data_IF_914395011691
#
_entry.id   IF_914395011691
#
_cell.length_a   1.000
_cell.length_b   1.000
_cell.length_c   1.000
_cell.angle_alpha   90.00
_cell.angle_beta   90.00
_cell.angle_gamma   90.00
#
_symmetry.space_group_name_H-M   'P 1'
#
loop_
_entity.id
_entity.type
_entity.pdbx_description
1 polymer ?
#
# COMPACT_ATOMS: atom_id res chain seq x y z
N UNK A 1 24.33 -0.14 8.54
CA UNK A 1 24.62 0.34 7.60
C UNK A 1 24.16 -1.01 6.59
N UNK A 2 24.61 -2.34 6.63
CA UNK A 2 24.45 -3.66 5.90
C UNK A 2 22.40 -3.36 5.28
N UNK A 3 21.43 -3.48 6.19
CA UNK A 3 20.26 -3.07 6.20
C UNK A 3 19.82 -2.11 5.41
N UNK A 4 19.98 -1.12 5.55
CA UNK A 4 19.85 0.14 4.61
C UNK A 4 20.22 0.27 2.91
N UNK A 5 21.53 -0.17 3.24
CA UNK A 5 22.21 -0.76 1.64
C UNK A 5 21.28 -2.00 1.29
N UNK A 6 20.42 -2.57 1.81
CA UNK A 6 19.76 -3.86 0.81
C UNK A 6 18.33 -3.03 0.50
N UNK A 7 17.85 -2.44 1.47
CA UNK A 7 16.58 -1.44 1.62
C UNK A 7 16.62 -0.66 0.46
N UNK A 8 17.62 0.40 0.40
CA UNK A 8 18.11 1.48 -0.81
C UNK A 8 17.98 0.66 -2.10
N UNK A 9 18.69 -0.15 -2.08
CA UNK A 9 19.40 -0.79 -3.35
C UNK A 9 17.99 -1.47 -3.81
N UNK A 10 17.32 -2.46 -3.41
CA UNK A 10 15.88 -2.08 -3.89
C UNK A 10 14.47 -1.16 -4.13
N UNK A 11 14.79 -0.18 -3.24
CA UNK A 11 13.86 0.70 -3.60
C UNK A 11 13.65 2.10 -4.37
N UNK A 12 15.56 1.85 -4.64
CA UNK A 12 16.08 2.59 -5.66
C UNK A 12 16.38 2.37 -6.91
N UNK A 13 16.01 0.54 -7.16
CA UNK A 13 16.08 -0.51 -8.48
C UNK A 13 14.41 0.81 -9.44
N UNK A 14 15.35 0.83 -10.33
CA UNK A 14 14.17 0.61 -11.51
C UNK A 14 12.93 2.07 -11.29
N UNK A 15 13.28 3.09 -10.72
CA UNK A 15 12.77 4.52 -10.23
C UNK A 15 11.56 4.86 -11.55
N UNK A 16 12.91 4.91 -12.47
CA UNK A 16 11.90 5.65 -13.74
C UNK A 16 12.06 4.84 -14.67
N UNK A 17 10.77 3.78 -14.17
CA UNK A 17 9.68 3.56 -14.36
C UNK A 17 8.63 4.01 -15.01
N UNK A 18 7.50 3.64 -16.66
CA UNK A 18 6.83 4.76 -17.38
C UNK A 18 5.70 5.15 -16.39
N UNK A 19 5.55 6.54 -16.64
CA UNK A 19 4.45 7.86 -16.19
C UNK A 19 2.94 7.05 -16.01
N UNK A 20 2.43 7.19 -15.30
CA UNK A 20 1.18 6.74 -15.37
C UNK A 20 0.79 5.08 -14.85
N UNK A 21 1.93 4.31 -15.34
CA UNK A 21 1.27 3.03 -14.59
C UNK A 21 0.68 2.98 -13.57
N UNK A 22 1.21 3.98 -12.12
CA UNK A 22 0.26 4.04 -11.29
C UNK A 22 -0.54 5.36 -11.35
N UNK A 23 -1.74 4.80 -11.11
CA UNK A 23 -3.05 6.03 -11.52
C UNK A 23 -3.09 7.34 -10.99
N UNK A 24 -2.42 7.09 -9.73
CA UNK A 24 -2.68 8.44 -9.27
C UNK A 24 -1.03 9.41 -9.11
N UNK A 25 -0.21 9.15 -9.91
CA UNK A 25 1.04 9.74 -10.03
C UNK A 25 0.71 11.16 -10.76
N UNK A 26 0.21 11.54 -11.55
CA UNK A 26 -0.32 12.43 -12.96
C UNK A 26 -0.85 13.81 -11.60
N UNK A 27 -1.54 13.08 -10.90
CA UNK A 27 -2.47 14.04 -10.01
C UNK A 27 -1.36 15.09 -9.04
N UNK A 28 -0.55 13.42 -8.58
CA UNK A 28 0.39 13.94 -7.60
C UNK A 28 2.08 14.46 -8.19
N UNK A 29 1.79 14.61 -9.34
CA UNK A 29 3.31 15.67 -9.98
C UNK A 29 2.44 16.48 -10.28
N UNK A 30 1.65 17.05 -10.72
CA UNK A 30 0.79 17.90 -10.65
C UNK A 30 0.52 19.17 -9.67
N UNK A 31 0.15 18.07 -8.52
CA UNK A 31 0.00 18.72 -6.91
C UNK A 31 1.76 19.54 -6.23
N UNK A 32 3.01 18.41 -6.14
CA UNK A 32 4.16 19.17 -6.38
C UNK A 32 4.46 19.61 -7.18
N UNK A 33 4.32 20.19 -8.62
CA UNK A 33 4.68 21.54 -8.96
C UNK A 33 3.90 22.79 -9.04
N UNK A 34 3.47 22.88 -7.81
CA UNK A 34 2.59 23.30 -7.57
C UNK A 34 0.98 23.61 -8.27
N UNK A 35 0.44 23.22 -8.75
CA UNK A 35 -1.04 22.88 -8.98
C UNK A 35 -1.71 22.95 -7.55
N UNK A 36 -3.08 23.36 -7.63
CA UNK A 36 -4.14 23.29 -6.87
C UNK A 36 -4.14 21.66 -5.82
N UNK A 37 -3.86 21.68 -4.69
CA UNK A 37 -3.86 20.24 -4.25
C UNK A 37 -5.74 19.96 -3.62
N UNK A 38 -6.37 18.71 -4.06
CA UNK A 38 -7.69 18.67 -3.76
C UNK A 38 -7.79 18.31 -2.83
N UNK A 39 -6.90 18.08 -1.54
CA UNK A 39 -6.96 17.80 -0.19
C UNK A 39 -7.91 16.33 0.22
N UNK A 40 -8.39 15.37 -1.12
CA UNK A 40 -8.82 14.35 -0.72
C UNK A 40 -7.80 13.26 -0.17
N UNK A 41 -6.29 13.84 -0.07
CA UNK A 41 -5.52 13.16 0.32
C UNK A 41 -4.69 13.84 1.22
N UNK A 42 -4.03 13.90 2.85
CA UNK A 42 -3.13 14.56 2.97
C UNK A 42 -2.22 15.07 2.55
N UNK A 43 -1.42 16.16 2.88
CA UNK A 43 -0.58 16.97 2.60
C UNK A 43 0.98 16.45 2.35
N UNK A 44 1.50 15.73 3.68
CA UNK A 44 2.60 15.66 4.16
C UNK A 44 3.52 15.02 3.09
N UNK A 45 3.46 14.10 1.84
CA UNK A 45 3.98 13.74 0.89
C UNK A 45 4.44 14.89 0.20
N UNK A 46 3.17 15.28 -0.37
CA UNK A 46 3.22 16.59 -1.28
C UNK A 46 4.61 17.82 -0.98
N UNK A 47 4.21 18.16 0.28
CA UNK A 47 5.18 19.11 1.11
C UNK A 47 6.68 18.82 1.07
N UNK A 48 6.97 17.27 0.86
CA UNK A 48 8.29 16.55 1.10
C UNK A 48 8.23 16.92 -0.23
N UNK A 49 8.05 16.47 -1.35
CA UNK A 49 8.05 16.22 -2.68
C UNK A 49 8.58 17.84 -3.12
N UNK A 50 7.52 18.71 -2.87
CA UNK A 50 8.24 19.99 -3.28
C UNK A 50 9.37 20.60 -2.14
N UNK A 51 9.10 20.48 -1.17
CA UNK A 51 10.81 20.49 -0.84
C UNK A 51 12.31 19.80 -1.49
N UNK A 52 11.43 18.87 -1.44
CA UNK A 52 12.99 18.18 -2.65
C UNK A 52 12.92 18.45 -4.12
N UNK A 53 11.84 18.91 -4.42
CA UNK A 53 12.08 19.19 -5.96
C UNK A 53 13.02 20.64 -5.66
N UNK A 54 12.66 21.79 -4.76
CA UNK A 54 13.10 22.74 -4.86
C UNK A 54 14.53 22.66 -4.57
N UNK A 55 14.64 21.72 -3.67
CA UNK A 55 16.77 21.31 -3.83
C UNK A 55 17.12 20.86 -4.86
N UNK A 56 16.53 20.21 -5.77
CA UNK A 56 16.77 19.48 -6.64
C UNK A 56 16.77 20.48 -7.62
N UNK A 57 15.97 21.28 -8.06
CA UNK A 57 15.58 21.99 -9.52
C UNK A 57 14.95 21.54 -9.97
N UNK A 58 13.81 21.23 -9.83
CA UNK A 58 12.73 20.39 -10.50
C UNK A 58 11.95 21.37 -11.21
N UNK A 59 12.19 21.30 -12.57
CA UNK A 59 11.61 21.95 -13.53
C UNK A 59 10.44 20.94 -14.55
N UNK A 60 10.57 20.04 -14.42
CA UNK A 60 9.09 19.47 -15.52
C UNK A 60 8.52 18.55 -14.64
N UNK A 61 7.34 17.73 -14.96
CA UNK A 61 6.61 16.56 -14.68
C UNK A 61 7.88 15.39 -14.18
N UNK A 62 8.27 15.26 -14.89
CA UNK A 62 9.70 14.30 -15.05
C UNK A 62 10.52 14.49 -14.06
N UNK A 63 10.99 15.55 -13.72
CA UNK A 63 11.93 15.73 -12.42
C UNK A 63 10.87 15.08 -11.18
N UNK A 64 9.13 16.45 -11.15
CA UNK A 64 8.56 15.81 -9.71
C UNK A 64 8.45 14.45 -9.46
N UNK A 65 8.00 13.73 -11.05
CA UNK A 65 7.85 12.30 -10.89
C UNK A 65 8.94 11.49 -9.94
N UNK A 66 10.51 11.78 -10.18
CA UNK A 66 11.71 11.12 -10.16
C UNK A 66 11.58 11.27 -8.64
N UNK A 67 11.28 12.84 -8.31
CA UNK A 67 11.78 13.33 -6.56
C UNK A 67 10.46 13.01 -6.14
N UNK A 68 9.53 13.07 -6.19
CA UNK A 68 8.15 12.03 -5.52
C UNK A 68 8.46 10.40 -5.33
N UNK A 69 8.99 9.61 -6.25
CA UNK A 69 9.43 8.55 -6.01
C UNK A 69 10.69 8.34 -5.40
N UNK A 70 11.58 9.29 -5.33
CA UNK A 70 12.53 8.72 -4.51
C UNK A 70 12.15 9.60 -2.57
N UNK A 71 11.43 10.38 -2.63
CA UNK A 71 11.00 10.81 -1.53
C UNK A 71 10.02 9.47 -0.85
N UNK A 72 9.18 8.62 -1.42
CA UNK A 72 9.01 7.53 -1.08
C UNK A 72 9.71 6.03 -0.73
N UNK A 73 10.86 5.95 -1.74
CA UNK A 73 11.98 5.15 -1.64
C UNK A 73 12.93 5.60 -0.53
N UNK A 74 13.21 6.87 0.22
CA UNK A 74 13.89 7.51 1.06
C UNK A 74 13.03 6.83 2.47
N UNK A 75 11.17 7.05 2.73
CA UNK A 75 10.55 6.65 3.79
C UNK A 75 10.77 5.34 3.79
N UNK A 76 11.01 4.19 2.58
CA UNK A 76 10.79 2.81 2.59
C UNK A 76 12.16 2.27 3.54
N UNK A 77 13.25 3.31 3.11
CA UNK A 77 14.60 2.86 3.97
C UNK A 77 15.12 3.22 4.71
N UNK A 78 14.15 4.46 5.32
CA UNK A 78 14.50 4.70 7.00
C UNK A 78 12.80 3.69 7.67
N UNK A 79 11.89 3.67 7.11
CA UNK A 79 10.97 2.65 7.85
C UNK A 79 11.94 1.60 7.73
N UNK A 80 12.19 0.70 7.12
CA UNK A 80 13.19 -0.42 7.39
C UNK A 80 14.58 -0.80 8.31
N UNK A 81 15.11 1.14 8.35
CA UNK A 81 16.14 1.41 9.66
C UNK A 81 15.44 1.13 10.83
N UNK A 82 14.65 2.21 10.95
CA UNK A 82 13.55 2.47 12.19
C UNK A 82 12.78 1.34 12.82
N UNK A 83 12.32 0.52 12.04
CA UNK A 83 11.51 -0.93 12.30
C UNK A 83 12.88 -2.12 12.76
N UNK A 84 14.43 -1.96 12.04
CA UNK A 84 15.11 -3.09 13.07
C UNK A 84 15.36 -2.14 14.76
N UNK A 85 15.72 -0.63 14.79
CA UNK A 85 15.64 -0.27 15.53
C UNK A 85 14.50 -0.71 17.02
N UNK A 86 13.21 -0.51 16.19
CA UNK A 86 12.33 -1.10 17.35
C UNK A 86 12.39 -2.77 17.80
N UNK A 87 12.44 -3.38 17.33
CA UNK A 87 12.94 -4.70 16.83
C UNK A 87 14.13 -5.29 18.05
N UNK A 88 15.30 -4.47 17.76
CA UNK A 88 16.24 -4.68 18.78
C UNK A 88 16.15 -4.34 20.38
N UNK A 89 14.84 -3.64 20.52
CA UNK A 89 14.40 -3.36 22.30
C UNK A 89 14.04 -4.55 22.90
N UNK A 90 13.35 -5.49 21.62
CA UNK A 90 12.54 -6.54 22.38
C UNK A 90 13.35 -8.02 21.75
N UNK A 91 13.92 -8.21 20.83
CA UNK A 91 14.77 -8.96 19.58
C UNK A 91 16.42 -9.05 19.68
N UNK A 92 16.81 -10.08 19.72
CA UNK A 92 18.33 -10.50 19.41
C UNK A 92 18.84 -9.90 17.97
N UNK A 93 20.01 -9.52 18.27
CA UNK A 93 20.87 -9.18 16.81
C UNK A 93 20.06 -9.68 15.39
N UNK A 94 20.41 -10.68 15.89
CA UNK A 94 20.48 -11.57 14.39
C UNK A 94 19.13 -11.55 13.87
N UNK A 95 18.19 -12.31 14.84
CA UNK A 95 16.87 -12.00 14.49
C UNK A 95 16.34 -10.95 14.13
N UNK A 96 16.55 -10.01 14.81
CA UNK A 96 16.14 -8.70 14.16
C UNK A 96 16.57 -7.92 12.60
N UNK A 97 17.65 -8.61 12.80
CA UNK A 97 18.53 -8.45 11.58
C UNK A 97 17.39 -9.04 10.50
N UNK A 98 17.30 -10.32 10.72
CA UNK A 98 16.73 -10.85 9.82
C UNK A 98 14.99 -10.61 9.22
N UNK A 99 14.31 -10.35 10.71
CA UNK A 99 13.22 -9.69 10.11
C UNK A 99 12.58 -8.26 9.92
N UNK A 100 14.20 -7.58 9.88
CA UNK A 100 14.16 -6.39 9.10
C UNK A 100 14.26 -6.17 8.19
N UNK A 101 15.30 -7.39 7.42
CA UNK A 101 15.43 -7.75 6.00
C UNK A 101 14.08 -8.62 5.11
N UNK A 102 13.36 -8.86 6.12
CA UNK A 102 12.01 -9.46 5.81
C UNK A 102 11.08 -8.56 5.58
N UNK A 103 11.17 -8.05 5.79
CA UNK A 103 10.36 -6.37 5.56
C UNK A 103 10.69 -5.47 5.05
N UNK A 104 11.67 -5.06 4.89
CA UNK A 104 12.74 -4.35 3.88
C UNK A 104 12.30 -5.34 1.93
N UNK A 105 12.21 -6.48 2.35
CA UNK A 105 12.09 -7.08 0.77
C UNK A 105 11.00 -7.28 0.39
N UNK A 106 9.54 -7.02 1.69
CA UNK A 106 9.19 -7.92 1.08
C UNK A 106 7.80 -7.14 0.17
N UNK A 107 7.09 -7.91 -0.53
CA UNK A 107 6.62 -7.47 -1.88
C UNK A 107 5.26 -6.03 -0.98
N UNK A 108 5.22 -6.08 -0.06
CA UNK A 108 4.35 -4.62 0.62
C UNK A 108 5.32 -3.25 0.26
N UNK A 109 6.22 -3.61 0.79
CA UNK A 109 7.45 -2.40 1.19
C UNK A 109 8.07 -2.09 -0.41
N UNK A 110 8.37 -2.92 -0.62
CA UNK A 110 9.85 -3.00 -2.05
C UNK A 110 8.99 -2.41 -3.11
N UNK A 111 7.50 -2.51 -3.36
CA UNK A 111 6.51 -2.00 -4.56
C UNK A 111 5.81 -1.03 -4.28
N UNK A 112 5.35 -0.53 -2.90
CA UNK A 112 4.94 0.79 -2.16
C UNK A 112 6.16 1.61 -2.26
N UNK A 113 7.13 1.43 -2.71
CA UNK A 113 8.76 2.27 -1.78
C UNK A 113 8.63 3.12 -3.81
N UNK A 114 8.48 2.17 -4.41
CA UNK A 114 8.77 3.06 -5.64
C UNK A 114 7.56 4.08 -6.42
N UNK A 115 6.36 4.02 -5.97
CA UNK A 115 5.09 4.77 -6.44
C UNK A 115 5.40 6.05 -5.60
N UNK A 116 5.45 7.36 -6.57
CA UNK A 116 4.76 8.67 -5.78
C UNK A 116 3.50 8.70 -4.80
N UNK A 117 3.24 8.24 -3.86
CA UNK A 117 2.02 7.81 -3.16
C UNK A 117 2.46 7.52 -1.63
N UNK A 118 1.55 8.28 -0.84
CA UNK A 118 1.56 7.93 0.26
C UNK A 118 1.63 7.01 1.53
N UNK A 119 1.75 5.79 0.41
CA UNK A 119 1.51 4.40 1.30
C UNK A 119 3.12 4.29 2.29
N UNK A 120 4.42 4.67 1.36
CA UNK A 120 5.78 4.50 1.85
C UNK A 120 6.00 5.23 3.16
N UNK A 121 5.17 6.85 3.31
CA UNK A 121 5.42 7.73 4.02
C UNK A 121 4.63 7.26 5.06
N UNK A 122 3.35 6.38 4.91
CA UNK A 122 2.13 5.75 6.18
C UNK A 122 3.31 5.24 6.58
N UNK A 123 3.90 4.11 6.19
CA UNK A 123 4.61 2.83 6.46
C UNK A 123 5.85 3.72 7.52
N UNK A 124 6.82 4.86 7.01
CA UNK A 124 7.34 5.22 7.99
C UNK A 124 7.17 5.61 9.10
N UNK A 125 5.89 6.66 9.02
CA UNK A 125 4.99 8.03 9.82
C UNK A 125 4.77 6.55 10.79
N UNK A 126 4.24 5.11 10.91
CA UNK A 126 3.77 4.37 11.82
C UNK A 126 5.51 3.47 12.39
N UNK A 127 6.28 3.60 11.93
CA UNK A 127 7.34 3.12 12.58
C UNK A 127 8.32 4.04 13.06
N UNK A 128 8.07 5.43 12.78
CA UNK A 128 8.11 6.75 13.71
C UNK A 128 7.38 6.59 14.94
N UNK A 129 6.07 6.20 15.33
CA UNK A 129 5.02 6.22 15.96
C UNK A 129 5.49 5.09 17.03
N UNK A 130 5.63 3.52 16.49
CA UNK A 130 6.35 2.74 16.93
C UNK A 130 7.43 2.60 18.15
N UNK A 131 8.63 3.28 17.50
CA UNK A 131 9.66 4.11 18.21
C UNK A 131 9.52 4.53 19.40
N UNK A 132 8.87 6.24 18.77
CA UNK A 132 8.76 7.14 19.87
C UNK A 132 7.43 6.33 21.00
N UNK A 133 7.00 5.45 20.57
CA UNK A 133 6.21 4.55 21.61
C UNK A 133 7.02 4.07 22.32
N UNK A 134 8.05 3.01 22.30
CA UNK A 134 9.24 2.36 22.67
C UNK A 134 10.05 3.34 23.52
N UNK A 135 10.39 4.40 23.08
CA UNK A 135 11.02 5.25 23.80
C UNK A 135 9.71 5.63 25.07
N UNK A 136 8.87 6.30 24.84
CA UNK A 136 7.91 6.91 25.92
C UNK A 136 7.62 5.97 27.33
N UNK A 137 8.23 4.45 27.10
CA UNK A 137 7.92 3.40 27.86
C UNK A 137 9.05 3.33 28.51
N UNK A 138 10.33 3.34 28.17
CA UNK A 138 11.53 2.80 28.37
C UNK A 138 11.55 4.71 29.61
N UNK A 139 11.10 5.77 29.29
CA UNK A 139 10.99 6.88 30.01
C UNK A 139 9.51 7.62 29.88
N UNK A 140 8.90 8.08 30.58
CA UNK A 140 7.99 8.82 29.95
C UNK A 140 8.48 10.32 30.99
N UNK A 141 9.00 11.24 29.39
CA UNK A 141 9.83 12.30 29.80
C UNK A 141 8.69 13.56 29.00
N UNK A 142 8.68 14.67 28.92
CA UNK A 142 8.36 15.83 27.95
C UNK A 142 9.01 15.49 26.88
N UNK A 143 10.08 15.12 26.76
CA UNK A 143 11.41 15.14 25.31
C UNK A 143 10.33 13.75 24.60
N UNK A 144 9.78 12.78 25.44
CA UNK A 144 9.22 11.35 25.07
C UNK A 144 7.74 11.76 24.76
N UNK A 145 7.04 12.31 25.16
CA UNK A 145 5.91 12.84 24.72
C UNK A 145 5.37 13.79 23.95
N UNK A 146 6.04 14.83 23.26
CA UNK A 146 6.26 15.75 22.46
C UNK A 146 6.76 14.87 21.48
N UNK A 147 7.65 13.98 21.19
CA UNK A 147 7.86 12.99 20.59
C UNK A 147 6.87 12.14 19.75
N UNK A 148 6.69 11.40 20.57
CA UNK A 148 5.29 10.45 20.69
C UNK A 148 4.15 11.31 19.99
N UNK A 149 3.77 12.59 20.70
CA UNK A 149 2.57 13.15 19.80
C UNK A 149 3.15 14.06 18.53
N UNK A 150 4.34 14.29 18.32
CA UNK A 150 4.72 14.16 16.68
C UNK A 150 4.30 12.65 15.68
N UNK A 151 5.14 11.99 16.34
CA UNK A 151 4.71 11.02 15.69
C UNK A 151 3.74 10.44 15.18
N UNK A 152 2.52 10.63 16.20
CA UNK A 152 1.30 10.09 15.80
C UNK A 152 0.87 11.47 14.67
N UNK A 153 0.96 13.07 14.81
CA UNK A 153 0.85 13.85 13.86
C UNK A 153 1.39 13.42 12.00
N UNK A 154 2.63 12.87 12.40
CA UNK A 154 3.33 12.82 10.80
C UNK A 154 1.99 11.24 10.12
N UNK A 155 1.86 10.00 10.93
CA UNK A 155 0.92 9.39 10.45
C UNK A 155 -0.66 9.85 9.78
N UNK A 156 -0.93 10.90 10.68
CA UNK A 156 -2.22 11.83 10.29
C UNK A 156 -1.77 12.14 8.91
N UNK A 157 -1.28 12.52 8.86
CA UNK A 157 -0.81 13.86 8.03
C UNK A 157 -0.15 13.00 6.62
N UNK A 158 0.43 11.91 7.09
CA UNK A 158 0.89 10.74 5.48
C UNK A 158 -0.53 10.15 5.23
N UNK A 159 -1.25 9.87 5.62
CA UNK A 159 -2.48 9.47 5.05
C UNK A 159 -3.65 9.84 5.89
N UNK A 160 -5.00 9.59 5.77
CA UNK A 160 -6.28 9.74 6.54
C UNK A 160 -6.34 8.45 7.32
N UNK A 161 -5.89 7.24 7.26
CA UNK A 161 -5.97 5.75 7.51
C UNK A 161 -5.07 5.85 8.82
N UNK A 162 -4.05 6.44 9.00
CA UNK A 162 -3.25 6.99 9.80
C UNK A 162 -3.95 7.68 11.05
N UNK A 163 -4.47 7.77 10.95
CA UNK A 163 -5.86 8.41 12.13
C UNK A 163 -6.06 7.33 13.09
N UNK A 164 -6.55 6.25 12.75
CA UNK A 164 -6.84 5.15 13.28
C UNK A 164 -5.60 3.94 13.56
N UNK A 165 -4.38 4.18 13.14
CA UNK A 165 -2.97 4.09 13.63
C UNK A 165 -2.96 4.63 14.88
N UNK A 166 -3.11 5.86 14.61
CA UNK A 166 -2.54 6.95 15.83
C UNK A 166 -3.19 6.73 16.88
N UNK A 167 -4.82 6.85 17.09
CA UNK A 167 -5.70 6.65 17.90
C UNK A 167 -5.08 5.10 18.73
N UNK A 168 -4.96 4.22 17.69
CA UNK A 168 -4.32 2.80 18.22
C UNK A 168 -3.32 3.02 19.17
N UNK A 169 -2.28 3.52 18.93
CA UNK A 169 -0.79 3.97 19.35
C UNK A 169 -0.90 4.83 20.29
N UNK A 170 -2.53 5.62 20.63
CA UNK A 170 -2.19 6.60 21.97
C UNK A 170 -2.50 6.08 22.93
N UNK A 171 -4.33 5.15 22.55
CA UNK A 171 -4.85 4.54 23.70
C UNK A 171 -3.75 2.89 24.35
N UNK A 172 -3.12 2.47 23.32
CA UNK A 172 -1.58 1.69 24.07
C UNK A 172 -0.67 2.07 24.96
N UNK A 173 -0.25 3.89 24.56
CA UNK A 173 0.46 4.54 25.36
C UNK A 173 -0.04 5.08 26.82
N UNK A 174 -1.62 5.12 26.68
CA UNK A 174 -2.20 5.83 28.01
C UNK A 174 -1.88 4.60 29.19
N UNK A 175 -2.29 3.39 28.42
CA UNK A 175 -2.39 1.94 29.46
C UNK A 175 -1.23 1.22 29.66
N UNK A 176 -0.34 1.23 28.53
CA UNK A 176 0.69 0.96 29.32
C UNK A 176 1.86 1.45 29.87
N UNK A 177 1.75 2.93 29.47
CA UNK A 177 2.95 4.02 30.33
C UNK A 177 2.23 4.36 31.57
N UNK A 178 0.65 4.35 31.74
CA UNK A 178 -0.10 4.82 32.41
C UNK A 178 0.38 6.43 32.51
N UNK A 179 -0.20 7.36 31.30
CA UNK A 179 -0.16 8.30 31.78
C UNK A 179 -1.00 9.02 31.84
N UNK A 180 -0.91 9.96 32.72
CA UNK A 180 -1.85 11.51 33.62
C UNK A 180 -2.52 11.98 32.42
N UNK A 181 -3.61 12.92 32.89
CA UNK A 181 -4.01 14.01 32.15
C UNK A 181 -3.32 14.35 31.35
N UNK A 182 -2.73 14.86 32.22
CA UNK A 182 -1.80 16.27 31.57
C UNK A 182 -0.96 15.86 30.32
N UNK A 183 -0.23 14.80 30.58
CA UNK A 183 1.03 13.99 29.85
C UNK A 183 -0.13 13.84 28.76
N UNK A 184 -1.05 12.93 28.47
CA UNK A 184 -2.07 13.16 27.45
C UNK A 184 -2.03 14.17 26.68
N UNK A 185 -2.43 15.51 27.60
CA UNK A 185 -2.77 16.75 27.07
C UNK A 185 -2.18 17.04 25.80
N UNK A 186 -0.56 17.16 26.58
CA UNK A 186 1.09 17.25 25.92
C UNK A 186 0.77 16.26 24.55
N UNK A 187 0.71 15.12 24.76
CA UNK A 187 0.58 13.98 23.15
C UNK A 187 -0.33 14.68 22.29
N UNK A 188 -1.53 14.76 22.64
CA UNK A 188 -2.78 15.22 21.63
C UNK A 188 -2.71 16.56 21.25
N UNK A 189 -1.97 17.83 22.17
CA UNK A 189 -1.55 18.84 21.92
C UNK A 189 -0.29 19.01 20.59
N UNK A 190 0.72 18.54 20.86
CA UNK A 190 2.10 18.02 19.53
C UNK A 190 1.33 17.17 18.62
N UNK A 191 0.52 16.38 18.76
CA UNK A 191 -0.38 15.92 17.32
C UNK A 191 -1.33 16.61 16.57
N UNK A 192 -1.86 17.18 17.05
CA UNK A 192 -3.02 18.56 16.64
C UNK A 192 -1.87 19.72 16.20
N UNK A 193 -0.89 20.28 16.78
CA UNK A 193 0.37 20.69 16.27
C UNK A 193 0.98 20.60 14.85
N UNK A 194 1.09 19.12 14.68
CA UNK A 194 2.24 18.69 13.55
C UNK A 194 1.14 18.64 12.49
N UNK A 195 -0.05 18.31 12.95
CA UNK A 195 -1.17 18.58 12.03
C UNK A 195 -1.22 19.91 11.39
N UNK A 196 -1.36 20.42 12.38
CA UNK A 196 -1.97 21.94 12.01
C UNK A 196 -0.32 23.08 11.09
N UNK A 197 0.53 22.32 11.23
CA UNK A 197 1.83 22.57 11.07
C UNK A 197 2.54 22.03 9.31
N UNK A 198 1.90 21.13 9.09
CA UNK A 198 1.86 20.45 7.78
C UNK A 198 0.92 20.63 7.11
N UNK A 199 -0.19 20.58 7.30
CA UNK A 199 -1.22 21.56 6.22
C UNK A 199 -1.20 22.97 6.30
N UNK A 200 -0.91 23.92 6.97
CA UNK A 200 -0.46 25.06 6.86
C UNK A 200 0.83 25.69 5.98
N UNK A 201 1.99 24.94 6.00
CA UNK A 201 2.84 24.64 5.07
C UNK A 201 2.36 24.20 3.88
N UNK A 202 1.45 23.03 3.64
CA UNK A 202 0.97 22.99 2.22
C UNK A 202 -0.24 24.34 1.92
N UNK A 203 -0.96 24.69 2.88
CA UNK A 203 -1.60 25.79 2.28
C UNK A 203 -1.04 26.81 1.86
N UNK A 204 -0.12 27.07 2.96
CA UNK A 204 0.94 28.79 2.40
C UNK A 204 1.75 28.42 1.22
N UNK A 205 2.08 27.33 0.77
CA UNK A 205 3.17 27.02 -0.63
C UNK A 205 1.92 26.68 -2.00
N UNK A 206 0.68 27.25 -1.93
CA UNK A 206 -0.37 27.14 -3.07
C UNK A 206 -0.75 28.00 -3.40
N UNK A 207 -0.96 28.69 -4.36
CA UNK A 207 -1.82 29.61 -4.85
C UNK A 207 -3.50 29.33 -4.89
N UNK A 208 -4.23 30.15 -4.08
CA UNK A 208 -5.66 29.81 -4.20
C UNK A 208 -5.92 28.63 -3.41
N UNK A 209 -5.79 27.97 -2.28
CA UNK A 209 -6.31 27.17 -1.33
C UNK A 209 -6.44 27.58 0.00
N UNK A 210 -7.39 27.33 0.41
CA UNK A 210 -7.94 27.61 1.75
C UNK A 210 -8.51 26.67 2.62
N UNK A 211 -9.19 26.74 3.64
CA UNK A 211 -9.24 25.81 4.80
C UNK A 211 -10.51 25.63 4.35
N UNK A 212 -11.37 25.68 3.36
CA UNK A 212 -12.74 25.45 2.37
C UNK A 212 -12.28 24.41 1.81
N UNK A 213 -10.81 24.61 1.18
CA UNK A 213 -10.82 23.30 0.37
C UNK A 213 -10.06 22.47 1.42
N UNK A 214 -9.65 22.39 2.15
CA UNK A 214 -9.27 21.34 3.01
C UNK A 214 -10.37 20.70 3.30
N UNK A 215 -11.24 21.35 4.22
CA UNK A 215 -12.97 20.39 4.25
C UNK A 215 -13.55 19.51 2.92
N UNK A 216 -13.22 20.38 2.05
CA UNK A 216 -14.14 19.84 0.82
C UNK A 216 -13.41 18.68 0.45
N UNK A 217 -11.97 18.81 0.77
CA UNK A 217 -11.30 17.84 0.33
C UNK A 217 -11.27 16.21 1.12
N UNK A 218 -11.55 16.42 2.37
CA UNK A 218 -11.78 15.71 3.80
C UNK A 218 -13.22 15.37 3.57
N UNK A 219 -14.14 15.69 2.93
CA UNK A 219 -15.79 15.24 2.94
C UNK A 219 -15.69 14.44 1.68
N UNK A 220 -14.60 14.69 0.66
CA UNK A 220 -14.52 13.62 -0.86
C UNK A 220 -14.41 12.67 -0.44
N UNK A 221 -13.29 12.71 0.53
CA UNK A 221 -12.73 11.25 1.12
C UNK A 221 -13.45 10.33 1.66
N UNK A 222 -14.42 11.27 3.28
CA UNK A 222 -15.12 10.11 3.56
C UNK A 222 -16.10 9.66 2.90
N UNK A 223 -16.96 10.93 1.73
CA UNK A 223 -17.64 10.16 0.79
C UNK A 223 -17.01 8.87 0.02
N UNK A 224 -16.29 9.33 -0.51
CA UNK A 224 -15.29 7.99 -0.94
C UNK A 224 -15.44 6.87 -0.41
N UNK A 225 -14.90 6.90 1.20
CA UNK A 225 -14.73 6.06 1.45
C UNK A 225 -16.35 5.43 2.40
N UNK A 226 -17.46 5.93 1.92
CA UNK A 226 -18.87 5.69 2.34
C UNK A 226 -19.18 5.02 0.73
N UNK A 227 -19.60 5.58 -0.25
CA UNK A 227 -19.70 5.56 -1.71
C UNK A 227 -18.55 4.55 -2.67
N UNK A 228 -17.58 4.44 -2.65
CA UNK A 228 -16.22 4.01 -3.08
C UNK A 228 -15.74 3.79 -4.71
N UNK A 229 -15.61 4.09 -5.04
CA UNK A 229 -14.97 3.41 -6.50
C UNK A 229 -16.53 2.27 -6.97
N UNK A 230 -16.74 2.94 -8.51
CA UNK A 230 -18.08 2.30 -9.01
C UNK A 230 -18.08 0.62 -8.99
N UNK A 231 -16.94 0.13 -8.65
CA UNK A 231 -17.24 -1.47 -8.11
C UNK A 231 -17.06 -1.83 -6.93
N UNK A 232 -17.64 -1.02 -5.93
CA UNK A 232 -17.31 -1.88 -4.46
C UNK A 232 -17.56 -2.47 -4.14
N UNK A 233 -18.55 -3.26 -4.59
CA UNK A 233 -19.47 -4.13 -4.15
C UNK A 233 -19.36 -5.52 -4.46
N UNK A 234 -18.34 -5.22 -5.62
CA UNK A 234 -17.51 -6.68 -5.71
C UNK A 234 -16.32 -7.21 -5.45
N UNK A 235 -15.52 -6.64 -4.01
CA UNK A 235 -14.39 -6.52 -3.68
C UNK A 235 -15.38 -7.31 -2.16
N UNK A 236 -16.22 -7.19 -1.37
CA UNK A 236 -17.17 -7.54 -0.32
C UNK A 236 -17.61 -8.52 -0.48
N UNK A 237 -17.39 -9.69 -0.16
CA UNK A 237 -18.08 -11.30 -0.71
C UNK A 237 -18.27 -11.18 1.50
N UNK A 238 -18.17 -10.02 2.33
CA UNK A 238 -18.63 -10.17 3.54
C UNK A 238 -18.14 -11.10 4.31
N UNK A 239 -17.68 -12.41 4.02
CA UNK A 239 -16.99 -13.25 4.29
C UNK A 239 -15.75 -13.80 4.13
N UNK A 240 -15.18 -13.71 2.72
CA UNK A 240 -14.39 -14.48 1.86
C UNK A 240 -12.99 -13.99 1.95
N UNK A 241 -12.75 -13.22 3.19
CA UNK A 241 -11.13 -13.65 3.87
C UNK A 241 -10.46 -12.49 2.39
N UNK A 242 -11.11 -11.58 2.05
CA UNK A 242 -10.64 -10.93 0.90
C UNK A 242 -8.99 -10.19 0.86
N UNK A 243 -9.24 -9.60 2.41
CA UNK A 243 -7.96 -9.05 2.89
C UNK A 243 -6.44 -9.89 2.99
N UNK A 244 -7.08 -11.34 3.65
CA UNK A 244 -5.98 -11.75 3.68
C UNK A 244 -5.49 -12.69 2.78
N UNK A 245 -6.52 -13.32 1.45
CA UNK A 245 -5.94 -13.98 0.57
C UNK A 245 -5.69 -13.61 -0.57
N UNK A 246 -6.07 -12.23 -0.55
CA UNK A 246 -5.05 -11.24 -1.68
C UNK A 246 -4.72 -10.16 -2.16
N UNK A 247 -4.44 -9.93 -0.58
CA UNK A 247 -3.31 -8.46 -0.38
C UNK A 247 -2.81 -9.23 0.88
N UNK A 248 -3.15 -9.89 1.68
CA UNK A 248 -1.95 -10.06 3.29
C UNK A 248 -0.46 -11.35 2.15
N UNK A 249 -1.36 -12.43 1.29
CA UNK A 249 -0.98 -13.57 1.08
C UNK A 249 0.21 -12.89 0.16
N UNK A 250 -0.12 -11.96 -1.05
CA UNK A 250 0.70 -11.34 -1.80
C UNK A 250 1.84 -10.40 -1.22
N UNK A 251 1.50 -9.77 -0.03
CA UNK A 251 2.15 -9.05 0.51
C UNK A 251 3.54 -8.88 1.19
N UNK A 252 3.08 -10.68 1.60
CA UNK A 252 4.53 -11.32 2.49
C UNK A 252 5.28 -12.53 1.58
N UNK A 253 4.45 -12.98 0.93
CA UNK A 253 4.74 -14.33 -0.10
C UNK A 253 3.90 -15.63 1.05
N UNK A 254 3.43 -16.73 0.58
CA UNK A 254 2.93 -17.50 1.32
C UNK A 254 3.75 -18.10 2.31
N UNK A 255 5.09 -18.45 1.68
CA UNK A 255 6.05 -18.91 2.93
C UNK A 255 6.05 -18.32 3.78
N UNK A 256 6.83 -16.97 3.56
CA UNK A 256 7.41 -15.90 4.59
C UNK A 256 5.89 -15.74 6.12
N UNK A 257 4.67 -15.95 5.08
CA UNK A 257 3.51 -15.26 5.70
C UNK A 257 3.13 -17.30 7.00
N UNK A 258 3.39 -17.81 6.64
CA UNK A 258 2.61 -19.33 7.12
C UNK A 258 3.80 -18.83 8.51
N UNK A 259 5.54 -19.18 8.51
CA UNK A 259 6.25 -18.89 9.15
C UNK A 259 6.22 -17.69 9.91
N UNK A 260 5.74 -16.82 9.72
CA UNK A 260 5.36 -15.28 10.80
C UNK A 260 4.22 -16.11 12.00
N UNK A 261 3.10 -16.63 11.10
CA UNK A 261 1.85 -17.11 11.95
C UNK A 261 2.51 -18.05 12.46
N UNK A 262 3.68 -19.17 11.92
CA UNK A 262 3.51 -20.03 13.16
C UNK A 262 4.46 -19.83 14.43
N UNK A 263 5.49 -18.88 14.31
CA UNK A 263 6.26 -19.08 15.19
C UNK A 263 5.65 -17.57 16.25
N UNK A 264 4.64 -17.07 15.98
CA UNK A 264 3.75 -16.43 16.54
C UNK A 264 3.04 -17.09 17.35
N UNK A 265 2.41 -17.79 16.74
CA UNK A 265 1.62 -19.07 17.38
C UNK A 265 1.86 -19.71 18.41
N UNK A 266 3.31 -19.98 18.80
CA UNK A 266 4.15 -20.81 19.61
C UNK A 266 4.62 -20.09 20.55
N UNK A 267 5.08 -18.86 20.17
CA UNK A 267 5.22 -17.32 21.25
C UNK A 267 3.78 -16.95 22.17
N UNK A 268 3.27 -17.05 21.55
CA UNK A 268 1.36 -17.52 22.50
C UNK A 268 1.33 -18.29 23.35
N UNK A 269 1.05 -19.09 22.79
CA UNK A 269 0.86 -20.73 24.01
C UNK A 269 1.58 -21.21 24.41
N UNK A 270 2.78 -21.10 24.03
CA UNK A 270 3.63 -21.64 24.63
C UNK A 270 4.90 -21.04 25.62
N UNK A 271 5.21 -19.68 25.25
CA UNK A 271 6.15 -18.81 25.93
C UNK A 271 5.08 -17.56 26.75
N UNK A 272 3.74 -17.44 26.47
CA UNK A 272 2.98 -16.54 27.19
C UNK A 272 3.28 -14.92 27.00
N UNK A 273 3.84 -14.78 25.65
CA UNK A 273 4.74 -13.52 25.33
C UNK A 273 3.80 -12.33 25.00
N UNK A 274 3.60 -11.78 26.02
CA UNK A 274 2.70 -10.25 25.62
C UNK A 274 2.80 -9.02 24.90
N UNK A 275 4.16 -9.27 24.47
CA UNK A 275 4.76 -8.34 23.65
C UNK A 275 4.43 -8.95 21.92
N UNK A 276 4.91 -9.96 21.89
CA UNK A 276 3.97 -11.43 20.54
C UNK A 276 2.64 -10.41 20.71
N UNK A 277 2.05 -10.97 21.81
CA UNK A 277 0.42 -10.75 22.04
C UNK A 277 -0.21 -9.80 21.32
N UNK A 278 1.02 -8.49 22.25
CA UNK A 278 -0.08 -7.19 21.73
C UNK A 278 0.25 -7.04 19.91
N UNK A 279 1.01 -6.78 19.51
CA UNK A 279 1.27 -6.62 17.96
C UNK A 279 0.77 -7.59 17.08
N UNK A 280 0.57 -8.74 17.28
CA UNK A 280 -0.09 -9.57 16.52
C UNK A 280 -1.52 -9.24 16.71
N UNK A 281 -2.04 -9.36 18.00
CA UNK A 281 -3.37 -8.78 17.71
C UNK A 281 -3.93 -7.48 17.48
N UNK A 282 -2.92 -6.64 17.77
CA UNK A 282 -2.88 -5.19 16.71
C UNK A 282 -3.06 -5.07 15.32
N UNK A 283 -2.21 -6.52 14.37
CA UNK A 283 -2.37 -6.69 13.06
C UNK A 283 -3.60 -7.44 12.99
N UNK A 284 -4.27 -8.34 13.76
CA UNK A 284 -5.21 -9.23 14.09
C UNK A 284 -6.65 -8.14 13.86
N UNK A 285 -6.30 -7.45 14.72
CA UNK A 285 -7.84 -6.13 15.14
C UNK A 285 -7.70 -5.31 13.74
N UNK A 286 -6.47 -4.75 13.34
CA UNK A 286 -6.28 -4.29 11.90
C UNK A 286 -6.97 -4.75 10.83
N UNK A 287 -6.94 -5.98 10.38
CA UNK A 287 -7.09 -7.12 9.42
C UNK A 287 -8.27 -7.81 9.82
N UNK A 288 -9.12 -7.74 10.86
CA UNK A 288 -10.61 -7.54 11.28
C UNK A 288 -11.64 -6.83 10.54
N UNK A 289 -10.92 -5.15 11.56
CA UNK A 289 -11.75 -3.87 10.64
C UNK A 289 -11.95 -4.13 9.39
N UNK A 290 -10.67 -4.33 8.34
CA UNK A 290 -10.66 -4.08 6.90
C UNK A 290 -11.70 -5.37 6.54
N UNK A 291 -11.50 -6.68 7.06
CA UNK A 291 -12.47 -7.54 6.82
C UNK A 291 -14.18 -7.62 6.82
N UNK A 292 -14.13 -6.92 7.74
CA UNK A 292 -15.83 -6.72 8.50
C UNK A 292 -16.33 -4.82 7.85
N UNK A 293 -14.98 -4.26 8.03
CA UNK A 293 -16.19 -2.67 7.52
C UNK A 293 -16.83 -2.55 6.36
N UNK A 294 -17.80 -1.93 7.22
CA UNK A 294 -19.02 -1.76 6.06
C UNK A 294 -18.65 -0.29 5.67
N UNK A 295 -17.98 0.20 6.13
CA UNK A 295 -16.89 1.25 5.35
C UNK A 295 -16.42 0.58 3.65
N UNK A 296 -16.62 0.33 3.04
CA UNK A 296 -16.29 -0.05 1.23
C UNK A 296 -14.97 0.15 0.99
N UNK A 297 -14.13 0.25 2.40
CA UNK A 297 -12.65 0.62 1.77
C UNK A 297 -11.69 -0.64 1.66
N UNK A 298 -12.57 -0.59 0.29
CA UNK A 298 -11.88 -1.41 -1.10
C UNK A 298 -10.34 -2.12 -0.95
N UNK A 299 -10.80 -3.14 -1.46
CA UNK A 299 -9.79 -4.18 -2.13
C UNK A 299 -8.52 -3.42 -2.94
N UNK A 300 -7.84 -2.47 -2.00
CA UNK A 300 -6.52 -2.30 -1.95
C UNK A 300 -5.78 -2.47 -1.46
N UNK A 301 -4.62 -3.47 -1.89
CA UNK A 301 -3.45 -3.87 -0.86
C UNK A 301 -2.77 -2.69 -0.08
N UNK A 302 -3.01 -1.51 -0.07
CA UNK A 302 -1.70 -0.32 0.14
C UNK A 302 -2.73 -0.35 2.03
N UNK A 303 -4.04 -1.21 2.43
CA UNK A 303 -4.55 -0.74 3.63
C UNK A 303 -3.82 -2.10 4.03
N UNK A 304 -3.45 -2.87 3.77
CA UNK A 304 -2.91 -4.32 4.67
C UNK A 304 -1.59 -3.63 5.08
N UNK A 305 -0.83 -2.47 4.41
CA UNK A 305 0.23 -2.42 5.38
C UNK A 305 0.62 -2.19 7.04
N UNK A 306 0.04 -1.32 7.37
CA UNK A 306 0.05 -1.27 9.16
C UNK A 306 0.03 -3.30 9.33
N UNK A 307 -0.83 -4.05 8.83
CA UNK A 307 -1.07 -5.69 9.12
C UNK A 307 0.35 -5.88 9.28
N UNK A 308 1.21 -5.89 7.89
CA UNK A 308 2.14 -6.68 7.70
C UNK A 308 3.44 -5.40 8.38
N UNK A 309 3.40 -4.67 9.25
CA UNK A 309 4.48 -3.98 10.05
C UNK A 309 4.36 -4.72 11.22
N UNK A 310 2.98 -4.55 11.73
CA UNK A 310 2.76 -5.31 13.02
C UNK A 310 2.82 -6.59 13.14
N UNK A 311 2.39 -7.97 11.89
CA UNK A 311 2.76 -9.11 12.32
C UNK A 311 4.04 -9.22 11.98
N UNK A 312 5.17 -8.43 11.14
CA UNK A 312 6.44 -8.90 11.17
C UNK A 312 7.04 -8.39 12.38
N UNK A 313 6.65 -7.28 13.09
CA UNK A 313 7.21 -7.04 14.61
C UNK A 313 6.92 -8.77 15.71
N UNK A 314 5.83 -8.91 15.36
CA UNK A 314 5.25 -9.89 16.72
C UNK A 314 6.24 -11.13 15.99
N UNK A 315 6.50 -11.43 14.51
CA UNK A 315 7.08 -12.83 14.12
C UNK A 315 8.74 -12.87 14.93
N UNK A 316 9.28 -11.32 14.28
CA UNK A 316 10.61 -10.72 15.16
C UNK A 316 10.91 -11.26 16.20
N UNK A 317 9.97 -10.54 17.43
CA UNK A 317 10.48 -10.52 18.82
C UNK A 317 10.15 -12.24 19.23
N UNK A 318 8.93 -13.19 18.45
CA UNK A 318 9.12 -14.37 18.19
C UNK A 318 10.07 -15.60 18.53
N UNK A 319 10.49 -14.92 17.38
CA UNK A 319 12.14 -15.64 17.23
C UNK A 319 13.26 -15.37 18.19
N UNK A 320 12.95 -14.54 18.64
CA UNK A 320 13.99 -14.47 19.48
C UNK A 320 14.22 -14.68 21.16
N UNK A 321 12.91 -15.18 21.55
CA UNK A 321 12.69 -16.19 22.83
C UNK A 321 13.66 -16.98 22.61
N UNK A 322 14.04 -17.87 21.69
CA UNK A 322 14.90 -19.80 21.66
C UNK A 322 15.38 -19.78 23.00
N UNK A 323 15.16 -20.40 23.64
CA UNK A 323 15.49 -21.07 25.22
C UNK A 323 16.85 -21.86 24.99
N UNK A 324 16.85 -22.26 23.43
CA UNK A 324 18.17 -23.89 23.86
C UNK A 324 18.40 -23.34 22.21
N UNK A 325 19.93 -23.73 22.36
CA UNK A 325 21.07 -23.39 21.17
C UNK A 325 19.90 -23.84 19.64
N UNK A 326 19.64 -25.38 19.86
CA UNK A 326 18.92 -25.71 18.76
C UNK A 326 17.26 -25.00 18.22
N UNK A 327 16.88 -24.58 19.13
CA UNK A 327 15.64 -23.69 18.83
C UNK A 327 16.11 -22.29 18.11
N UNK A 328 17.13 -21.39 18.86
CA UNK A 328 17.97 -20.62 17.90
C UNK A 328 18.25 -20.90 16.40
N UNK A 329 19.00 -21.58 16.15
CA UNK A 329 19.41 -22.34 15.09
C UNK A 329 17.92 -22.55 13.61
N UNK A 330 17.23 -23.15 14.44
CA UNK A 330 16.15 -23.48 13.70
C UNK A 330 15.16 -21.92 13.98
N UNK A 331 14.97 -20.94 14.47
CA UNK A 331 14.40 -19.40 14.34
C UNK A 331 15.50 -18.51 13.15
N UNK A 332 16.91 -18.58 13.14
CA UNK A 332 17.52 -18.41 12.71
C UNK A 332 17.43 -19.12 10.87
N UNK A 333 16.82 -19.88 10.92
CA UNK A 333 17.21 -20.84 9.80
C UNK A 333 15.48 -20.65 9.11
N UNK A 334 14.68 -20.31 10.19
CA UNK A 334 13.22 -20.04 9.53
C UNK A 334 13.12 -18.06 8.70
N UNK A 335 14.03 -17.48 10.06
CA UNK A 335 13.91 -16.24 9.36
C UNK A 335 14.59 -15.99 7.83
N UNK A 336 15.71 -17.14 7.35
CA UNK A 336 16.38 -16.79 6.37
C UNK A 336 15.35 -17.06 5.41
N UNK A 337 14.88 -18.30 5.45
CA UNK A 337 13.74 -18.73 4.40
C UNK A 337 12.34 -17.93 4.05
N UNK A 338 12.26 -17.40 5.20
CA UNK A 338 11.11 -15.98 4.92
C UNK A 338 11.80 -15.36 4.12
N UNK A 339 13.23 -14.58 5.08
CA UNK A 339 14.27 -13.31 3.97
C UNK A 339 14.33 -13.76 2.24
N UNK A 340 14.69 -14.67 1.76
CA UNK A 340 14.69 -15.77 0.68
C UNK A 340 13.66 -15.35 -0.04
N UNK A 341 12.61 -16.19 0.74
CA UNK A 341 10.79 -15.83 0.03
C UNK A 341 10.51 -14.62 -0.12
N UNK A 342 10.57 -13.52 0.55
CA UNK A 342 10.36 -12.20 0.20
C UNK A 342 10.99 -12.01 -0.77
N UNK A 343 12.04 -11.45 -0.73
CA UNK A 343 13.12 -11.06 -1.44
C UNK A 343 13.58 -11.45 -2.69
N UNK A 344 12.90 -12.64 -2.70
CA UNK A 344 12.63 -13.68 -4.60
C UNK A 344 11.21 -12.76 -5.28
N UNK A 345 10.33 -12.58 -4.38
CA UNK A 345 9.00 -12.44 -4.73
C UNK A 345 9.48 -10.46 -5.00
N UNK A 346 9.74 -10.19 -4.27
CA UNK A 346 9.53 -8.05 -4.10
C UNK A 346 10.48 -8.20 -5.01
N UNK A 347 11.78 -8.91 -5.29
CA UNK A 347 12.85 -8.57 -6.74
C UNK A 347 12.19 -8.65 -7.72
N UNK A 348 11.22 -9.92 -7.64
CA UNK A 348 10.34 -10.24 -9.04
C UNK A 348 9.61 -8.79 -9.49
N UNK A 349 8.75 -8.41 -8.76
CA UNK A 349 7.76 -7.92 -8.70
C UNK A 349 8.83 -6.32 -9.48
N UNK A 350 9.52 -5.90 -8.53
CA UNK A 350 10.26 -4.36 -8.83
C UNK A 350 10.87 -4.80 -10.60
N UNK A 351 11.34 -5.85 -10.73
CA UNK A 351 11.69 -6.18 -11.84
C UNK A 351 10.74 -6.15 -13.11
N UNK A 352 9.31 -6.37 -12.37
CA UNK A 352 8.10 -6.13 -13.63
C UNK A 352 7.82 -4.98 -13.93
N UNK A 353 8.49 -3.84 -13.01
CA UNK A 353 8.55 -2.08 -13.09
C UNK A 353 9.10 -1.75 -14.02
N UNK A 354 8.94 -2.07 -15.36
CA UNK A 354 9.91 -1.84 -16.40
C UNK A 354 8.89 -2.07 -17.68
N UNK A 355 9.28 -1.04 -18.95
CA UNK A 355 8.50 -0.76 -20.01
C UNK A 355 8.95 -1.95 -20.73
N UNK A 356 9.93 -2.75 -20.81
CA UNK A 356 10.09 -4.09 -21.65
C UNK A 356 9.48 -5.01 -20.96
N UNK A 357 9.33 -4.99 -19.37
CA UNK A 357 8.66 -6.31 -19.03
C UNK A 357 7.45 -6.16 -18.79
N UNK A 358 6.62 -4.85 -18.97
CA UNK A 358 5.49 -4.87 -18.26
C UNK A 358 4.60 -5.30 -19.11
N UNK A 359 3.17 -6.17 -18.92
CA UNK A 359 2.50 -6.59 -19.39
C UNK A 359 1.28 -5.27 -20.56
N UNK A 360 1.23 -4.68 -20.08
CA UNK A 360 0.76 -3.07 -20.30
C UNK A 360 1.38 -3.16 -21.72
N UNK A 361 2.87 -2.69 -21.80
CA UNK A 361 3.48 -2.65 -22.82
C UNK A 361 3.42 -3.72 -24.18
N UNK A 362 3.48 -4.61 -23.46
CA UNK A 362 3.43 -6.02 -24.32
C UNK A 362 2.37 -5.92 -24.91
N UNK A 363 0.97 -5.93 -24.52
CA UNK A 363 -0.30 -5.67 -25.13
C UNK A 363 0.04 -4.45 -25.95
N UNK A 364 0.49 -3.73 -26.19
CA UNK A 364 0.03 -2.37 -26.79
C UNK A 364 0.95 -2.56 -28.03
N UNK A 365 2.22 -3.06 -28.05
CA UNK A 365 3.12 -3.89 -28.89
C UNK A 365 2.38 -4.45 -29.66
N UNK A 366 2.08 -5.43 -29.18
CA UNK A 366 0.94 -6.72 -29.60
C UNK A 366 0.01 -6.04 -30.98
N UNK A 367 -0.84 -5.36 -29.90
CA UNK A 367 -2.17 -4.31 -30.79
C UNK A 367 -0.97 -3.73 -32.57
N UNK A 368 -0.19 -3.27 -31.80
CA UNK A 368 0.98 -2.22 -32.84
C UNK A 368 0.60 -3.32 -34.53
N UNK A 369 2.00 -4.57 -33.65
CA UNK A 369 2.08 -5.55 -34.84
C UNK A 369 1.00 -6.18 -35.51
N UNK A 370 -0.15 -5.96 -34.59
CA UNK A 370 -1.24 -6.18 -35.48
C UNK A 370 -2.09 -5.82 -36.44
N UNK A 371 -1.82 -4.22 -36.29
CA UNK A 371 -2.23 -2.94 -37.16
C UNK A 371 -3.50 -2.64 -36.27
N UNK A 372 -3.62 -3.32 -34.96
CA UNK A 372 -5.64 -3.29 -34.97
C UNK A 372 -4.92 -1.58 -33.33
N UNK A 373 -6.12 -0.76 -34.19
CA UNK A 373 -6.31 0.83 -34.07
C UNK A 373 -7.57 1.08 -33.66
N UNK A 374 -8.40 0.38 -33.86
CA UNK A 374 -9.76 0.64 -33.15
C UNK A 374 -10.27 -0.17 -31.59
N UNK A 375 -9.59 0.32 -30.65
CA UNK A 375 -9.82 -0.66 -29.32
C UNK A 375 -10.07 0.68 -28.20
N UNK A 376 -10.55 0.20 -27.55
CA UNK A 376 -10.85 0.55 -26.09
C UNK A 376 -10.19 -0.03 -24.91
N UNK A 377 -9.82 0.70 -23.68
CA UNK A 377 -8.95 -0.26 -22.78
C UNK A 377 -10.24 0.34 -21.76
N UNK A 378 -10.52 -0.74 -20.48
CA UNK A 378 -10.58 -0.39 -19.40
C UNK A 378 -10.13 0.08 -18.21
N UNK A 379 -9.04 0.37 -18.49
CA UNK A 379 -7.76 0.84 -17.68
C UNK A 379 -6.68 1.69 -18.24
N UNK A 380 -5.96 2.69 -17.69
CA UNK A 380 -4.73 3.25 -18.48
C UNK A 380 -3.81 2.48 -18.77
N UNK A 381 -2.83 2.28 -19.99
CA UNK A 381 -1.80 1.49 -20.38
C UNK A 381 -1.00 2.40 -20.47
N UNK A 382 -0.69 3.19 -19.89
CA UNK A 382 1.04 4.13 -19.83
C UNK A 382 0.76 4.95 -20.98
N UNK A 383 0.26 4.46 -22.05
CA UNK A 383 0.33 5.30 -23.16
C UNK A 383 -1.07 5.78 -23.49
N UNK A 384 -1.34 6.79 -24.21
CA UNK A 384 -2.76 7.44 -24.75
C UNK A 384 -3.34 6.13 -25.49
N UNK A 385 -4.37 5.59 -24.89
CA UNK A 385 -5.47 5.49 -25.01
C UNK A 385 -6.61 5.60 -24.98
N UNK A 386 -7.95 4.87 -25.72
CA UNK A 386 -9.35 5.31 -25.04
C UNK A 386 -9.44 4.48 -23.66
N UNK A 387 -9.43 5.47 -22.95
CA UNK A 387 -10.32 4.46 -21.79
C UNK A 387 -12.01 4.53 -21.40
N UNK A 388 -12.60 3.52 -21.32
CA UNK A 388 -13.99 3.16 -21.04
C UNK A 388 -14.24 3.00 -19.35
N UNK A 389 -15.08 3.97 -18.68
CA UNK A 389 -15.93 3.09 -17.32
C UNK A 389 -17.34 2.60 -17.69
N UNK A 390 -17.92 2.84 -18.67
CA UNK A 390 -18.68 1.90 -19.23
C UNK A 390 -18.86 1.10 -20.45
N UNK A 391 -18.58 -0.34 -19.79
CA UNK A 391 -18.85 -1.37 -20.78
C UNK A 391 -20.02 -1.15 -21.83
N UNK A 392 -21.22 -0.52 -22.07
CA UNK A 392 -21.75 -0.21 -23.17
C UNK A 392 -21.29 0.55 -23.56
N UNK A 393 -20.32 1.12 -23.54
CA UNK A 393 -19.60 2.09 -24.67
C UNK A 393 -19.08 1.14 -25.30
N UNK A 394 -19.03 0.02 -25.80
CA UNK A 394 -17.32 -0.76 -26.26
C UNK A 394 -18.47 -0.83 -28.01
N UNK A 395 -19.19 -0.05 -28.16
CA UNK A 395 -20.32 -0.17 -29.44
C UNK A 395 -18.83 0.38 -30.65
N UNK A 396 -18.02 1.72 -30.18
CA UNK A 396 -17.45 1.61 -31.71
C UNK A 396 -15.96 1.09 -32.06
N UNK A 397 -15.63 0.21 -31.43
CA UNK A 397 -14.48 -0.22 -31.04
C UNK A 397 -14.21 -1.60 -31.37
N UNK A 398 -13.25 -2.00 -31.93
CA UNK A 398 -13.06 -3.47 -32.46
C UNK A 398 -12.54 -4.75 -31.44
N UNK A 399 -12.04 -4.28 -30.47
CA UNK A 399 -11.13 -4.62 -29.46
C UNK A 399 -11.63 -3.65 -28.24
N UNK A 400 -11.31 -4.90 -27.10
CA UNK A 400 -11.70 -4.62 -25.61
C UNK A 400 -10.03 -4.98 -25.22
N UNK A 401 -9.59 -4.54 -24.48
CA UNK A 401 -8.13 -4.27 -23.94
C UNK A 401 -8.43 -4.31 -22.23
N UNK A 402 -8.26 -5.35 -21.61
CA UNK A 402 -9.08 -5.07 -20.03
C UNK A 402 -8.07 -5.95 -19.34
N UNK A 403 -7.64 -5.45 -18.17
CA UNK A 403 -6.60 -4.90 -17.01
C UNK A 403 -7.59 -5.43 -15.81
N UNK A 404 -8.49 -4.46 -15.59
CA UNK A 404 -8.76 -4.17 -13.97
C UNK A 404 -9.87 -5.09 -13.35
N UNK A 405 -11.23 -5.52 -14.44
CA UNK A 405 -11.93 -5.86 -14.48
C UNK A 405 -12.26 -7.44 -14.21
N UNK A 406 -11.70 -8.03 -15.19
CA UNK A 406 -11.22 -9.53 -15.39
C UNK A 406 -10.65 -10.38 -14.09
N UNK A 407 -9.56 -9.44 -13.37
CA UNK A 407 -9.19 -9.68 -11.87
C UNK A 407 -9.75 -10.29 -11.04
N UNK A 408 -11.00 -9.29 -10.90
CA UNK A 408 -11.41 -9.00 -9.81
C UNK A 408 -13.17 -10.13 -9.79
N UNK A 409 -13.70 -9.80 -11.14
CA UNK A 409 -14.21 -11.60 -11.33
C UNK A 409 -13.81 -13.14 -11.40
N UNK A 410 -12.67 -12.80 -11.56
CA UNK A 410 -12.02 -14.24 -11.31
C UNK A 410 -11.53 -14.56 -10.29
N UNK A 411 -11.82 -14.14 -9.43
CA UNK A 411 -11.03 -13.62 -7.82
C UNK A 411 -12.44 -14.29 -6.71
N UNK A 412 -13.71 -14.98 -7.36
CA UNK A 412 -14.90 -15.54 -6.68
C UNK A 412 -15.33 -14.46 -5.85
N UNK A 413 -14.89 -13.25 -5.84
CA UNK A 413 -15.54 -12.69 -4.40
C UNK A 413 -16.78 -11.26 -5.18
N UNK A 414 -17.91 -11.95 -6.14
CA UNK A 414 -18.81 -11.53 -6.05
C UNK A 414 -19.95 -11.29 -4.98
N UNK A 415 -20.15 -10.26 -4.40
CA UNK A 415 -21.33 -9.95 -3.93
C UNK A 415 -22.79 -9.92 -4.69
N UNK A 416 -23.79 -10.44 -3.85
CA UNK A 416 -24.51 -10.82 -4.30
C UNK A 416 -25.72 -9.63 -4.00
N UNK A 417 -25.47 -8.71 -3.99
CA UNK A 417 -26.28 -7.31 -3.80
C UNK A 417 -26.31 -6.19 -5.07
N UNK A 418 -25.45 -6.58 -6.37
CA UNK A 418 -25.29 -5.98 -7.49
C UNK A 418 -25.67 -6.43 -8.89
N UNK A 419 -26.62 -6.60 -9.13
CA UNK A 419 -27.17 -7.21 -10.67
C UNK A 419 -25.89 -6.85 -11.85
N UNK A 420 -25.42 -5.45 -11.51
CA UNK A 420 -24.64 -5.04 -12.56
C UNK A 420 -23.01 -5.96 -12.73
N UNK A 421 -23.04 -6.78 -11.94
CA UNK A 421 -21.54 -7.45 -11.23
C UNK A 421 -21.89 -8.74 -12.22
N UNK A 422 -23.11 -9.08 -12.10
CA UNK A 422 -23.62 -10.63 -12.72
C UNK A 422 -23.49 -10.16 -14.22
N UNK A 423 -23.92 -9.21 -14.27
CA UNK A 423 -24.10 -8.39 -16.23
C UNK A 423 -22.28 -8.95 -16.70
N UNK A 424 -21.79 -8.08 -15.56
CA UNK A 424 -20.08 -7.86 -16.51
C UNK A 424 -19.44 -9.38 -16.17
N UNK A 425 -19.99 -10.39 -14.97
CA UNK A 425 -19.44 -11.55 -14.67
C UNK A 425 -19.67 -12.09 -16.33
N UNK A 426 -20.70 -12.41 -16.54
CA UNK A 426 -21.33 -13.13 -17.91
C UNK A 426 -20.69 -12.62 -19.31
N UNK A 427 -20.54 -11.10 -19.26
CA UNK A 427 -20.32 -10.79 -20.16
C UNK A 427 -18.71 -11.13 -20.34
N UNK A 428 -18.15 -11.35 -19.30
CA UNK A 428 -16.28 -11.40 -19.79
C UNK A 428 -16.30 -12.90 -19.75
N UNK A 429 -17.63 -13.75 -18.74
CA UNK A 429 -17.39 -15.31 -19.23
C UNK A 429 -17.71 -15.82 -20.92
N UNK A 430 -18.54 -14.42 -21.54
CA UNK A 430 -18.91 -15.22 -22.56
C UNK A 430 -17.51 -14.53 -23.68
N UNK A 431 -17.32 -13.59 -23.00
CA UNK A 431 -16.20 -12.71 -23.79
C UNK A 431 -14.77 -13.74 -24.25
N UNK A 432 -14.71 -14.37 -22.68
CA UNK A 432 -13.66 -15.57 -22.66
C UNK A 432 -13.01 -16.68 -23.74
N UNK A 433 -14.27 -16.73 -24.62
CA UNK A 433 -13.96 -17.46 -26.16
C UNK A 433 -13.54 -16.72 -27.07
N UNK A 434 -13.41 -15.28 -26.46
CA UNK A 434 -12.92 -14.55 -27.81
C UNK A 434 -11.77 -13.83 -27.42
N UNK A 435 -10.45 -14.25 -26.60
CA UNK A 435 -9.51 -14.18 -26.48
C UNK A 435 -8.41 -13.92 -27.32
N UNK A 436 -7.84 -12.98 -28.07
CA UNK A 436 -7.03 -12.56 -28.89
C UNK A 436 -5.60 -13.27 -28.66
N UNK A 437 -5.37 -12.66 -27.47
CA UNK A 437 -3.87 -12.10 -26.94
C UNK A 437 -4.00 -12.53 -24.85
N UNK A 438 -3.36 -12.55 -24.20
CA UNK A 438 -3.05 -12.91 -22.84
C UNK A 438 -2.00 -12.72 -22.77
N UNK A 439 -1.28 -11.34 -21.85
CA UNK A 439 -0.28 -11.08 -21.10
C UNK A 439 -0.24 -11.37 -19.65
N UNK A 440 0.76 -11.51 -19.07
CA UNK A 440 0.63 -11.79 -17.63
C UNK A 440 2.07 -12.56 -17.28
N UNK A 441 2.30 -12.08 -16.03
CA UNK A 441 3.61 -12.31 -15.44
C UNK A 441 3.20 -13.02 -14.32
N UNK A 442 4.42 -13.82 -13.36
CA UNK A 442 4.16 -14.76 -12.11
C UNK A 442 4.36 -14.10 -11.13
N UNK A 443 4.57 -13.21 -11.24
CA UNK A 443 4.97 -11.86 -10.28
C UNK A 443 4.39 -10.70 -10.58
N UNK A 444 3.42 -10.95 -11.29
CA UNK A 444 2.11 -9.44 -11.54
C UNK A 444 1.12 -9.61 -10.80
N UNK A 445 -0.15 -8.13 -11.14
CA UNK A 445 -1.11 -8.48 -10.76
C UNK A 445 -1.22 -7.88 -8.77
N UNK A 446 0.08 -7.33 -8.56
CA UNK A 446 0.08 -6.52 -7.44
C UNK A 446 0.63 -5.80 -7.45
N UNK A 447 -0.95 -4.59 -6.62
CA UNK A 447 -0.63 -3.18 -7.04
C UNK A 447 -0.68 -3.17 -8.18
N UNK A 448 -0.21 -2.14 -8.85
CA UNK A 448 -0.04 -1.65 -10.42
C UNK A 448 1.01 -2.62 -11.21
N UNK A 449 1.83 -3.52 -10.57
CA UNK A 449 3.09 -3.93 -11.33
C UNK A 449 2.64 -5.43 -11.96
N UNK A 450 2.70 -4.97 -13.18
CA UNK A 450 2.43 -6.07 -14.61
C UNK A 450 0.92 -6.66 -14.30
N UNK A 451 -0.42 -5.85 -14.22
CA UNK A 451 -1.30 -6.52 -14.27
C UNK A 451 -1.43 -7.25 -15.33
N UNK A 452 -2.49 -8.51 -15.01
CA UNK A 452 -3.14 -9.26 -16.46
C UNK A 452 -3.73 -8.63 -17.22
N UNK A 453 -3.38 -8.46 -18.21
CA UNK A 453 -4.29 -7.95 -19.85
C UNK A 453 -4.49 -9.36 -20.37
N UNK A 454 -5.38 -8.46 -21.00
CA UNK A 454 -6.44 -9.59 -21.90
C UNK A 454 -6.98 -8.91 -23.21
N UNK A 455 -7.17 -9.38 -24.15
CA UNK A 455 -7.43 -8.49 -25.24
C UNK A 455 -8.32 -9.18 -26.22
N UNK A 456 -9.61 -8.99 -25.95
CA UNK A 456 -10.83 -9.36 -26.95
C UNK A 456 -11.13 -9.37 -28.15
N UNK A 457 -11.55 -9.75 -29.09
CA UNK A 457 -11.73 -9.39 -30.57
C UNK A 457 -13.80 -9.32 -30.21
N UNK A 458 -14.10 -7.67 -30.36
CA UNK A 458 -15.25 -7.33 -30.34
C UNK A 458 -16.37 -7.64 -31.58
N UNK A 459 -15.43 -8.06 -32.69
CA UNK A 459 -16.29 -8.33 -34.12
C UNK A 459 -17.53 -9.29 -33.92
N UNK A 460 -16.96 -10.25 -33.19
CA UNK A 460 -17.82 -11.67 -33.43
C UNK A 460 -18.21 -11.98 -31.93
N UNK A 461 -18.00 -11.14 -31.03
CA UNK A 461 -18.69 -11.30 -30.02
C UNK A 461 -19.46 -9.88 -29.02
N UNK A 462 -19.83 -9.15 -30.23
CA UNK A 462 -21.04 -8.00 -30.17
C UNK A 462 -22.34 -8.44 -28.90
N UNK A 463 -22.79 -9.80 -29.29
CA UNK A 463 -23.52 -10.14 -28.27
C UNK A 463 -23.15 -10.45 -26.68
N UNK A 464 -21.86 -10.40 -26.59
CA UNK A 464 -21.90 -10.91 -25.34
C UNK A 464 -22.04 -9.16 -24.91
N UNK A 465 -21.91 -8.10 -25.39
CA UNK A 465 -21.96 -6.66 -24.72
C UNK A 465 -23.34 -6.54 -23.95
N UNK A 466 -23.60 -6.18 -23.02
CA UNK A 466 -25.00 -5.90 -22.39
C UNK A 466 -25.63 -4.23 -23.19
N UNK A 467 -26.75 -5.03 -23.81
CA UNK A 467 -27.24 -4.03 -24.61
C UNK A 467 -27.97 -2.86 -23.77
N UNK A 468 -28.27 -1.93 -23.52
CA UNK A 468 -28.68 -0.78 -23.25
C UNK A 468 -30.13 -1.15 -22.89
N UNK A 469 -30.44 -1.59 -21.57
CA UNK A 469 -31.53 -2.07 -21.55
C UNK A 469 -33.23 -1.01 -21.70
N UNK A 470 -33.89 -0.99 -22.58
CA UNK A 470 -34.66 0.15 -23.12
C UNK A 470 -35.44 0.08 -21.46
#
# INVERSE_FOLDING_TARGET
MLLAAISALLAFCNLDFPYGIQPDEPIKVAFAAGQHHNYAHPPLLIVLARFAGWLWGASSDHDYLLVGRSVSALASVAASVLFYVVLRRHADGTNAFLWACVFAVSPAIAVHAHYFKEDAVLVFAICVGLHALVRLKEQVSTVNLVYFGFALGLAVTAKYVGAGNSLVLFVVAVVACRLSLRQSVIVVAMDALTVVAIFGVSLLTETGSGLSTVLSGLRTELAHAESGHDLKEWFWDGYGLTHFRYHLIPSLTGPALAIALGVIAIAIVADRNRYVAAYAGGAFIWLFLLELSPLKIVGQMRYILPVVVYLLLAAGIACSRSITPRSRLAAIGLGLVAMVASAYAGMAYVANLDRQTDTRFAAMRFLEKQGITRFVADYPLGEPATVTRDYRDLAPADYLVSLKFQRYIRGGGLSAQNPRIYELADMFRCLDSHVTAQFSKPYGDYGFVAPTVRIYDLRDARSCIPQNGT
#
